data_IF_728318451156
#
_entry.id   IF_728318451156
#
_cell.length_a   1.000
_cell.length_b   1.000
_cell.length_c   1.000
_cell.angle_alpha   90.00
_cell.angle_beta   90.00
_cell.angle_gamma   90.00
#
_symmetry.space_group_name_H-M   'P 1'
#
loop_
_entity.id
_entity.type
_entity.pdbx_description
1 polymer ?
#
# COMPACT_ATOMS: atom_id res chain seq x y z
N UNK A 1 41.14 46.08 34.34
CA UNK A 1 40.56 46.14 33.42
C UNK A 1 40.57 44.57 32.93
N UNK A 2 40.17 43.71 32.45
CA UNK A 2 40.17 42.32 32.41
C UNK A 2 39.88 42.11 31.16
N UNK A 3 40.39 41.96 29.31
CA UNK A 3 39.46 41.87 28.75
C UNK A 3 39.23 40.52 28.27
N UNK A 4 38.30 40.08 28.49
CA UNK A 4 37.46 38.30 28.71
C UNK A 4 37.46 37.94 27.45
N UNK A 5 38.46 36.76 26.63
CA UNK A 5 38.59 36.26 25.67
C UNK A 5 37.28 35.85 24.46
N UNK A 6 36.70 36.87 23.71
CA UNK A 6 35.41 36.75 22.55
C UNK A 6 35.60 35.18 21.95
N UNK A 7 36.82 34.60 21.85
CA UNK A 7 37.30 33.26 21.88
C UNK A 7 35.99 32.02 22.86
N UNK A 8 35.73 32.26 23.82
CA UNK A 8 34.91 31.58 24.37
C UNK A 8 33.20 31.80 24.01
N UNK A 9 32.96 32.80 23.32
CA UNK A 9 31.98 33.22 23.01
C UNK A 9 31.56 32.09 22.16
N UNK A 10 31.96 32.26 21.25
CA UNK A 10 31.85 31.51 19.64
C UNK A 10 32.26 29.77 19.99
N UNK A 11 32.76 29.51 20.95
CA UNK A 11 32.99 28.17 20.67
C UNK A 11 31.56 27.61 21.23
N UNK A 12 30.62 28.34 22.27
CA UNK A 12 29.38 27.88 23.22
C UNK A 12 28.24 28.21 21.61
N UNK A 13 28.44 29.22 21.47
CA UNK A 13 27.49 28.98 19.72
C UNK A 13 27.11 28.10 18.77
N UNK A 14 28.58 27.45 18.57
CA UNK A 14 28.47 26.68 17.98
C UNK A 14 28.39 25.16 17.97
N UNK A 15 28.37 24.62 19.88
CA UNK A 15 27.75 24.12 20.42
C UNK A 15 26.38 23.24 20.46
N UNK A 16 25.94 24.56 20.66
CA UNK A 16 24.45 25.35 20.65
C UNK A 16 23.51 24.71 19.11
N UNK A 17 24.17 24.87 18.25
CA UNK A 17 23.64 24.98 16.85
C UNK A 17 23.97 23.13 15.97
N UNK A 18 25.02 22.70 16.26
CA UNK A 18 25.17 21.35 16.77
C UNK A 18 24.41 20.80 17.39
N UNK A 19 23.83 20.42 18.24
CA UNK A 19 22.48 19.91 19.42
C UNK A 19 20.91 19.97 18.43
N UNK A 20 21.20 21.21 17.66
CA UNK A 20 19.87 21.69 17.03
C UNK A 20 19.49 20.34 16.77
N UNK A 21 20.67 20.04 15.30
CA UNK A 21 20.48 19.31 13.91
C UNK A 21 20.51 18.12 13.98
N UNK A 22 20.87 17.53 15.54
CA UNK A 22 21.00 15.81 16.14
C UNK A 22 19.20 15.95 16.57
N UNK A 23 18.42 16.36 16.42
CA UNK A 23 16.94 16.38 16.88
C UNK A 23 15.87 16.13 15.08
N UNK A 24 16.66 16.49 14.18
CA UNK A 24 16.34 16.56 12.88
C UNK A 24 16.41 15.21 12.52
N UNK A 25 16.41 13.94 12.75
CA UNK A 25 16.36 13.04 12.39
C UNK A 25 15.20 12.24 11.45
N UNK A 26 15.58 12.35 10.23
CA UNK A 26 13.96 12.20 9.45
C UNK A 26 13.25 10.58 9.81
N UNK A 27 12.34 10.89 10.21
CA UNK A 27 11.73 9.78 10.87
C UNK A 27 11.55 8.80 9.93
N UNK A 28 12.22 7.99 9.47
CA UNK A 28 11.98 6.43 9.06
C UNK A 28 10.85 6.11 8.89
N UNK A 29 9.78 6.70 7.61
CA UNK A 29 8.46 6.17 7.30
C UNK A 29 8.83 4.64 7.28
N UNK A 30 8.27 3.76 8.00
CA UNK A 30 7.80 2.42 8.20
C UNK A 30 7.89 1.67 7.19
N UNK A 31 9.13 0.69 6.74
CA UNK A 31 9.83 0.15 5.86
C UNK A 31 8.80 -0.30 4.60
N UNK A 32 8.19 0.54 3.73
CA UNK A 32 7.37 0.11 2.96
C UNK A 32 7.41 -1.05 2.32
N UNK A 33 7.17 -1.62 1.65
CA UNK A 33 7.62 -2.96 0.86
C UNK A 33 8.20 -2.19 -0.19
N UNK A 34 9.66 -3.17 -1.01
CA UNK A 34 10.00 -1.85 -2.31
C UNK A 34 9.05 -2.36 -3.22
N UNK A 35 8.50 -1.41 -3.20
CA UNK A 35 7.43 -1.40 -4.26
C UNK A 35 7.93 -1.24 -5.75
N UNK A 36 8.30 -2.14 -6.55
CA UNK A 36 8.44 -1.62 -8.07
C UNK A 36 7.17 -1.21 -8.74
N UNK A 37 7.57 0.18 -10.05
CA UNK A 37 6.34 0.71 -10.37
C UNK A 37 5.37 -0.16 -10.77
N UNK A 38 5.16 -1.22 -10.76
CA UNK A 38 4.13 -2.25 -11.37
C UNK A 38 3.30 -2.35 -9.87
N UNK A 39 3.99 -3.00 -9.10
CA UNK A 39 3.06 -3.29 -7.34
C UNK A 39 2.52 -1.97 -7.75
N UNK A 40 2.82 -0.42 -7.41
CA UNK A 40 1.96 0.79 -7.37
C UNK A 40 1.13 0.69 -8.18
N UNK A 41 1.23 0.51 -9.72
CA UNK A 41 0.12 1.01 -10.72
C UNK A 41 -0.77 -0.71 -10.27
N UNK A 42 -0.83 -1.44 -9.60
CA UNK A 42 -1.57 -2.52 -9.44
C UNK A 42 -2.31 -2.13 -8.29
N UNK A 43 -1.96 -1.35 -7.28
CA UNK A 43 -2.62 -0.89 -6.13
C UNK A 43 -2.97 0.10 -6.37
N UNK A 44 -2.40 1.09 -7.12
CA UNK A 44 -3.37 2.69 -7.74
C UNK A 44 -4.54 2.18 -8.55
N UNK A 45 -4.62 1.16 -8.95
CA UNK A 45 -6.10 0.48 -9.54
C UNK A 45 -6.71 -0.34 -8.85
N UNK A 46 -6.08 -0.92 -7.90
CA UNK A 46 -7.16 -1.91 -6.78
C UNK A 46 -8.18 -0.78 -5.90
N UNK A 47 -7.17 0.19 -5.85
CA UNK A 47 -7.13 1.78 -4.89
C UNK A 47 -9.43 2.07 -5.82
N UNK A 48 -8.76 2.35 -6.71
CA UNK A 48 -10.16 2.62 -7.82
C UNK A 48 -10.91 2.16 -8.42
N UNK A 49 -10.88 0.42 -8.39
CA UNK A 49 -11.90 -0.24 -8.87
C UNK A 49 -12.63 -1.08 -7.98
N UNK A 50 -11.24 -1.57 -7.08
CA UNK A 50 -12.12 -2.96 -6.39
C UNK A 50 -12.16 -2.74 -4.79
N UNK A 51 -11.83 -1.23 -4.49
CA UNK A 51 -12.17 -0.69 -2.83
C UNK A 51 -13.63 -0.70 -2.41
N UNK A 52 -14.49 -0.42 -3.45
CA UNK A 52 -15.83 -0.19 -3.17
C UNK A 52 -16.22 -1.79 -2.95
N UNK A 53 -15.57 -2.87 -2.90
CA UNK A 53 -16.20 -4.26 -2.83
C UNK A 53 -14.86 -4.66 -1.27
N UNK A 54 -13.68 -4.49 -1.73
CA UNK A 54 -12.89 -5.35 -0.84
C UNK A 54 -12.06 -4.27 0.00
N UNK A 55 -11.28 -4.91 1.04
CA UNK A 55 -10.33 -4.19 1.50
C UNK A 55 -9.04 -4.67 0.60
N UNK A 56 -8.70 -3.63 0.17
CA UNK A 56 -7.77 -3.26 -0.89
C UNK A 56 -6.54 -3.19 -0.03
N UNK A 57 -6.30 -2.58 0.85
CA UNK A 57 -4.97 -2.33 1.50
C UNK A 57 -4.92 -1.94 2.71
N UNK A 58 -3.92 -2.48 3.67
CA UNK A 58 -3.80 -2.11 5.46
C UNK A 58 -4.34 -0.67 5.72
N UNK A 59 -4.04 0.21 4.85
CA UNK A 59 -4.03 1.57 5.17
C UNK A 59 -5.37 2.24 4.76
N UNK A 60 -6.41 1.45 4.05
CA UNK A 60 -7.65 2.15 3.46
C UNK A 60 -8.40 2.39 4.42
N UNK A 61 -8.61 3.85 4.44
CA UNK A 61 -9.24 4.81 5.70
C UNK A 61 -10.78 4.37 5.60
N UNK A 62 -11.44 4.08 4.70
CA UNK A 62 -12.98 3.74 4.79
C UNK A 62 -13.17 1.91 4.38
N UNK A 63 -14.07 1.42 4.90
CA UNK A 63 -14.58 0.28 4.81
C UNK A 63 -15.26 0.45 3.61
N UNK A 64 -15.07 -0.90 2.42
CA UNK A 64 -16.27 -1.03 1.71
C UNK A 64 -17.34 -0.92 1.52
N UNK A 65 -18.35 0.29 1.14
CA UNK A 65 -19.34 0.18 1.39
C UNK A 65 -20.41 -1.22 0.93
N UNK A 66 -19.82 -1.51 -0.27
CA UNK A 66 -20.31 -2.70 -0.32
C UNK A 66 -20.27 -4.09 -0.16
N UNK A 67 -19.95 -3.84 1.36
CA UNK A 67 -19.15 -5.19 2.21
C UNK A 67 -20.08 -6.31 2.58
N UNK A 68 -20.43 -7.21 2.01
CA UNK A 68 -20.77 -8.62 2.10
C UNK A 68 -20.16 -9.78 2.30
N UNK A 69 -19.64 -10.33 3.05
CA UNK A 69 -19.00 -11.29 2.55
C UNK A 69 -17.62 -11.34 2.05
N UNK A 70 -17.15 -10.16 1.22
CA UNK A 70 -16.35 -9.81 0.08
C UNK A 70 -14.66 -10.13 1.00
N UNK A 71 -13.94 -11.00 1.09
CA UNK A 71 -12.89 -11.48 1.20
C UNK A 71 -11.70 -10.08 0.95
N UNK A 72 -10.76 -9.81 2.09
CA UNK A 72 -9.94 -8.89 1.95
C UNK A 72 -8.89 -9.15 0.88
N UNK A 73 -8.12 -8.51 0.51
CA UNK A 73 -6.84 -8.76 -0.71
C UNK A 73 -5.91 -9.67 -0.16
N UNK A 74 -5.56 -9.16 1.04
CA UNK A 74 -4.64 -9.83 2.39
C UNK A 74 -4.75 -11.67 2.36
N UNK A 75 -6.23 -11.83 2.34
CA UNK A 75 -6.85 -13.26 2.41
C UNK A 75 -6.79 -13.68 1.16
N UNK A 76 -6.84 -13.14 0.17
CA UNK A 76 -7.11 -14.02 -1.14
C UNK A 76 -5.42 -14.32 -1.80
N UNK A 77 -4.56 -13.72 -1.31
CA UNK A 77 -3.51 -13.56 -0.89
C UNK A 77 -2.94 -15.04 -0.58
N UNK A 78 -3.22 -15.15 0.42
CA UNK A 78 -2.95 -16.06 1.65
C UNK A 78 -3.99 -17.76 1.34
N UNK A 79 -4.63 -17.44 0.42
CA UNK A 79 -5.25 -18.57 0.02
C UNK A 79 -4.29 -19.56 -0.88
N UNK A 80 -4.86 -21.01 -0.60
CA UNK A 80 -3.78 -21.87 -1.14
C UNK A 80 -4.02 -22.14 -2.74
N UNK A 81 -2.81 -22.35 -3.21
CA UNK A 81 -3.05 -22.49 -5.08
C UNK A 81 -3.19 -21.09 -6.28
N UNK A 82 -3.45 -19.60 -5.17
CA UNK A 82 -3.91 -18.64 -5.69
C UNK A 82 -2.13 -18.17 -6.26
N UNK A 83 -2.47 -18.43 -7.68
CA UNK A 83 -1.62 -17.73 -8.50
C UNK A 83 -2.12 -16.63 -9.51
N UNK A 84 -0.83 -15.91 -10.46
CA UNK A 84 -0.79 -14.33 -11.09
C UNK A 84 -2.39 -14.92 -12.12
N UNK A 85 -1.85 -16.27 -12.82
CA UNK A 85 -2.71 -16.48 -13.79
C UNK A 85 -4.07 -16.72 -13.66
N UNK A 86 -4.20 -17.25 -12.22
CA UNK A 86 -5.81 -17.59 -11.56
C UNK A 86 -6.35 -16.31 -11.15
N UNK A 87 -5.55 -15.11 -10.90
CA UNK A 87 -6.08 -13.73 -10.69
C UNK A 87 -6.32 -13.15 -11.71
N UNK A 88 -5.65 -13.23 -12.86
CA UNK A 88 -5.89 -12.60 -14.05
C UNK A 88 -7.30 -13.22 -14.61
N UNK A 89 -7.70 -14.35 -14.70
CA UNK A 89 -8.68 -14.95 -15.42
C UNK A 89 -9.54 -14.41 -14.63
N UNK A 90 -9.81 -14.60 -13.17
CA UNK A 90 -10.92 -14.32 -12.74
C UNK A 90 -11.47 -12.52 -12.74
N UNK A 91 -10.15 -11.24 -12.33
CA UNK A 91 -10.81 -10.32 -12.30
C UNK A 91 -10.90 -10.12 -14.17
N UNK A 92 -10.69 -10.77 -15.32
CA UNK A 92 -11.02 -10.37 -16.50
C UNK A 92 -12.19 -11.08 -17.30
N UNK A 93 -12.66 -12.17 -15.90
CA UNK A 93 -14.05 -13.05 -16.50
C UNK A 93 -15.22 -11.98 -15.85
N UNK A 94 -16.56 -12.32 -16.34
CA UNK A 94 -17.31 -12.15 -15.47
C UNK A 94 -17.76 -13.08 -14.90
N UNK A 95 -18.00 -13.09 -13.18
CA UNK A 95 -18.77 -13.57 -12.37
C UNK A 95 -20.06 -13.64 -11.88
N UNK A 96 -20.74 -13.21 -13.04
CA UNK A 96 -22.42 -13.66 -13.02
C UNK A 96 -23.19 -14.94 -12.43
N UNK A 97 -22.70 -14.93 -11.60
CA UNK A 97 -23.76 -16.66 -10.80
C UNK A 97 -25.05 -15.74 -10.28
N UNK A 98 -26.00 -15.71 -10.99
CA UNK A 98 -27.57 -15.04 -10.76
C UNK A 98 -28.14 -15.71 -9.22
N UNK A 99 -27.49 -17.10 -9.32
CA UNK A 99 -28.50 -17.50 -7.87
C UNK A 99 -27.29 -17.18 -6.83
N UNK A 100 -26.46 -16.18 -6.74
CA UNK A 100 -25.58 -16.04 -5.95
C UNK A 100 -25.40 -14.44 -5.96
N UNK A 101 -26.24 -13.79 -6.81
CA UNK A 101 -26.57 -12.21 -6.35
C UNK A 101 -27.06 -11.87 -4.80
N UNK A 102 -26.67 -11.50 -3.82
CA UNK A 102 -25.09 -10.21 -4.30
C UNK A 102 -23.87 -10.59 -4.00
N UNK A 103 -23.65 -11.63 -3.96
CA UNK A 103 -22.03 -12.27 -3.39
C UNK A 103 -21.48 -12.60 -4.99
N UNK A 104 -22.00 -11.93 -6.24
CA UNK A 104 -21.42 -12.34 -7.47
C UNK A 104 -20.45 -10.89 -7.68
N UNK A 105 -18.59 -10.51 -8.07
CA UNK A 105 -17.87 -10.42 -8.66
C UNK A 105 -18.41 -9.70 -10.27
N UNK A 106 -18.51 -8.51 -9.81
CA UNK A 106 -18.85 -7.89 -11.18
C UNK A 106 -17.54 -7.93 -12.12
N UNK A 107 -17.70 -7.99 -13.36
CA UNK A 107 -16.32 -7.75 -14.20
C UNK A 107 -15.80 -6.22 -14.29
N UNK A 108 -14.70 -6.23 -13.98
CA UNK A 108 -14.26 -4.82 -13.46
C UNK A 108 -13.68 -4.16 -14.61
N UNK A 109 -13.79 -4.55 -16.29
CA UNK A 109 -13.43 -3.99 -17.45
C UNK A 109 -11.69 -4.27 -17.58
N UNK A 110 -11.14 -4.72 -16.88
CA UNK A 110 -9.63 -4.51 -16.66
C UNK A 110 -8.94 -4.61 -18.13
N UNK A 111 -8.17 -4.58 -18.58
CA UNK A 111 -7.22 -4.39 -19.98
C UNK A 111 -6.37 -5.54 -19.22
N UNK A 112 -6.05 -6.36 -19.97
CA UNK A 112 -4.52 -7.37 -19.50
C UNK A 112 -3.20 -6.91 -18.78
N UNK A 113 -2.61 -5.86 -19.22
CA UNK A 113 -1.50 -5.35 -18.02
C UNK A 113 -2.44 -4.66 -17.30
N UNK A 114 -3.66 -4.25 -16.87
CA UNK A 114 -3.90 -3.84 -15.78
C UNK A 114 -4.63 -5.34 -14.65
N UNK A 115 -5.50 -6.04 -15.22
CA UNK A 115 -5.44 -7.46 -14.51
C UNK A 115 -3.82 -8.30 -14.09
N UNK A 116 -2.82 -7.82 -14.85
CA UNK A 116 -2.10 -8.45 -14.28
C UNK A 116 -1.29 -7.36 -13.26
N UNK A 117 -1.03 -6.37 -13.82
CA UNK A 117 -0.61 -5.36 -12.29
C UNK A 117 -1.62 -5.49 -11.26
N UNK A 118 -2.77 -5.79 -11.31
CA UNK A 118 -3.87 -5.92 -9.93
C UNK A 118 -3.35 -7.53 -9.66
N UNK A 119 -2.95 -8.24 -10.29
CA UNK A 119 -2.85 -9.72 -9.48
C UNK A 119 -1.79 -9.73 -8.80
N UNK A 120 -0.67 -9.08 -9.46
CA UNK A 120 0.54 -9.12 -8.79
C UNK A 120 0.71 -8.43 -7.59
N UNK A 121 0.39 -7.33 -7.56
CA UNK A 121 -0.23 -6.24 -6.36
C UNK A 121 -0.64 -7.11 -5.16
N UNK A 122 -1.99 -8.45 -5.62
CA UNK A 122 -2.49 -8.70 -4.48
C UNK A 122 -1.30 -9.60 -3.99
N UNK A 123 -0.85 -10.55 -4.88
CA UNK A 123 0.35 -11.68 -4.77
C UNK A 123 1.57 -10.96 -3.69
N UNK A 124 1.82 -9.59 -3.98
CA UNK A 124 2.79 -8.82 -3.28
C UNK A 124 2.56 -8.87 -1.67
N UNK A 125 1.04 -9.34 -1.41
CA UNK A 125 0.15 -9.20 0.17
C UNK A 125 0.63 -9.97 1.12
N UNK A 126 0.91 -10.86 0.09
CA UNK A 126 1.45 -12.42 1.10
C UNK A 126 2.05 -12.04 1.95
N UNK A 127 1.64 -12.65 3.41
CA UNK A 127 2.85 -12.79 3.97
C UNK A 127 3.96 -14.23 4.13
N UNK A 128 4.86 -13.44 4.54
CA UNK A 128 6.07 -14.52 4.72
C UNK A 128 6.50 -15.31 5.77
#
# INVERSE_FOLDING_TARGET
MIARPIALRIAALALAAALLCALCTPRSSAAGVPTTPELARGEHIARLVCSGCHVVAADQEFPPPLRHSTPAFTEIANRPGVTAERLQRLVTTTHWDVDKLPMSMPNPMLSKPEAQAVARYILGLRRR
#
